data_IF_440344790882
#
_entry.id   IF_440344790882
#
_cell.length_a   1.000
_cell.length_b   1.000
_cell.length_c   1.000
_cell.angle_alpha   90.00
_cell.angle_beta   90.00
_cell.angle_gamma   90.00
#
_symmetry.space_group_name_H-M   'P 1'
#
loop_
_entity.id
_entity.type
_entity.pdbx_description
1 polymer ?
#
# COMPACT_ATOMS: atom_id res chain seq x y z
N UNK A 1 -9.72 -2.46 4.55
CA UNK A 1 -8.81 -1.68 5.07
C UNK A 1 -9.98 -0.29 5.24
N UNK A 2 -10.55 0.17 4.58
CA UNK A 2 -11.63 1.33 4.49
C UNK A 2 -12.89 1.29 5.80
N UNK A 3 -13.40 -0.40 6.37
CA UNK A 3 -14.20 -0.48 7.21
C UNK A 3 -13.83 -1.62 8.12
N UNK A 4 -14.12 -1.15 9.40
CA UNK A 4 -14.03 -2.28 10.34
C UNK A 4 -13.20 -1.18 11.81
N UNK A 5 -13.02 -1.48 12.95
CA UNK A 5 -12.16 -1.57 13.81
C UNK A 5 -10.61 -1.26 13.52
N UNK A 6 -10.18 -0.08 14.43
CA UNK A 6 -9.38 0.23 14.37
C UNK A 6 -7.88 -1.34 14.49
N UNK A 7 -7.94 -2.04 15.38
CA UNK A 7 -7.40 -3.53 15.21
C UNK A 7 -6.88 -3.97 14.06
N UNK A 8 -8.57 -4.08 13.17
CA UNK A 8 -8.40 -4.76 11.86
C UNK A 8 -8.21 -4.24 10.87
N UNK A 9 -8.38 -2.86 10.88
CA UNK A 9 -7.43 -2.12 10.45
C UNK A 9 -6.33 -2.21 9.87
N UNK A 10 -5.47 -2.15 11.65
CA UNK A 10 -4.15 -2.45 11.62
C UNK A 10 -3.51 -4.12 11.24
N UNK A 11 -4.56 -5.06 11.28
CA UNK A 11 -4.16 -6.28 10.69
C UNK A 11 -4.17 -6.51 9.20
N UNK A 12 -5.18 -5.53 9.08
CA UNK A 12 -4.88 -5.89 7.20
C UNK A 12 -4.25 -5.11 6.20
N UNK A 13 -3.61 -4.06 6.93
CA UNK A 13 -2.58 -3.28 6.28
C UNK A 13 -1.63 -3.90 6.90
N UNK A 14 -1.13 -4.55 7.67
CA UNK A 14 -0.24 -5.61 7.67
C UNK A 14 -0.04 -6.93 6.76
N UNK A 15 -1.40 -7.25 6.47
CA UNK A 15 -0.70 -8.29 5.57
C UNK A 15 -0.62 -7.79 4.14
N UNK A 16 -1.07 -6.72 3.67
CA UNK A 16 -0.77 -5.70 2.46
C UNK A 16 0.53 -5.52 2.66
N UNK A 17 0.98 -5.08 3.34
CA UNK A 17 2.44 -4.52 3.70
C UNK A 17 3.18 -6.48 3.16
N UNK A 18 2.87 -7.46 4.06
CA UNK A 18 3.63 -8.59 3.39
C UNK A 18 3.46 -9.21 2.35
N UNK A 19 2.41 -8.86 1.63
CA UNK A 19 2.25 -8.89 0.42
C UNK A 19 2.89 -8.14 -0.64
N UNK A 20 2.84 -6.96 -0.08
CA UNK A 20 4.36 -6.32 -0.96
C UNK A 20 5.33 -6.51 -0.79
N UNK A 21 5.91 -6.93 0.24
CA UNK A 21 7.38 -7.44 0.65
C UNK A 21 7.75 -8.20 -0.24
N UNK A 22 7.06 -8.87 -0.84
CA UNK A 22 7.18 -10.26 -1.51
C UNK A 22 6.97 -9.76 -3.10
N UNK A 23 8.32 -10.58 -3.82
CA UNK A 23 8.19 -9.83 -5.09
C UNK A 23 7.41 -10.28 -6.22
N UNK A 24 6.39 -11.59 -5.46
CA UNK A 24 5.35 -12.10 -6.84
C UNK A 24 3.79 -11.10 -6.46
N UNK A 25 3.60 -11.22 -4.86
CA UNK A 25 2.89 -10.11 -5.19
C UNK A 25 2.80 -8.85 -5.23
N UNK A 26 4.42 -7.99 -5.08
CA UNK A 26 4.25 -7.03 -5.92
C UNK A 26 4.07 -6.18 -7.19
N UNK A 27 4.69 -8.06 -7.99
CA UNK A 27 4.32 -7.67 -9.57
C UNK A 27 3.16 -7.70 -9.73
N UNK A 28 2.60 -8.88 -9.02
CA UNK A 28 1.11 -8.91 -9.50
C UNK A 28 0.15 -7.33 -8.97
N UNK A 29 0.22 -6.73 -7.84
CA UNK A 29 -0.43 -5.46 -7.88
C UNK A 29 0.19 -4.77 -9.15
N UNK A 30 1.24 -4.57 -9.21
CA UNK A 30 1.87 -3.69 -10.49
C UNK A 30 1.68 -4.42 -11.89
N UNK A 31 0.41 -5.46 -11.77
CA UNK A 31 0.77 -5.87 -13.47
C UNK A 31 -0.44 -5.16 -13.99
N UNK A 32 -1.27 -4.27 -13.52
CA UNK A 32 -2.64 -4.20 -14.16
C UNK A 32 -2.54 -2.59 -13.63
N UNK A 33 -2.93 -1.34 -14.11
CA UNK A 33 -3.40 -0.20 -14.09
C UNK A 33 -4.36 -0.31 -12.72
N UNK A 34 -5.15 -1.09 -13.10
CA UNK A 34 -6.83 -1.21 -12.40
C UNK A 34 -6.45 -1.37 -10.76
N UNK A 35 -5.70 -2.79 -10.93
CA UNK A 35 -4.98 -3.17 -9.38
C UNK A 35 -4.02 -2.55 -8.68
N UNK A 36 -3.17 -1.40 -9.32
CA UNK A 36 -1.93 -0.76 -8.47
C UNK A 36 -3.51 0.24 -8.18
N UNK A 37 -4.29 1.37 -9.24
CA UNK A 37 -5.44 1.95 -8.78
C UNK A 37 -5.66 1.85 -7.35
N UNK A 38 -6.45 0.84 -7.35
CA UNK A 38 -7.31 0.16 -6.00
C UNK A 38 -6.51 -0.11 -4.67
N UNK A 39 -5.16 -0.58 -5.09
CA UNK A 39 -4.48 -0.22 -3.71
C UNK A 39 -4.03 1.04 -3.54
N UNK A 40 -3.47 2.30 -4.34
CA UNK A 40 -3.39 3.16 -4.37
C UNK A 40 -4.75 4.07 -3.22
N UNK A 41 -5.66 4.12 -4.14
CA UNK A 41 -7.06 5.07 -3.65
C UNK A 41 -7.30 4.25 -1.96
N UNK A 42 -6.80 3.16 -1.47
CA UNK A 42 -6.70 2.60 -0.09
C UNK A 42 -6.39 3.08 0.52
N UNK A 43 -4.73 3.21 0.08
CA UNK A 43 -3.86 3.66 0.62
C UNK A 43 -3.80 4.95 0.95
N UNK A 44 -4.31 5.81 -0.26
CA UNK A 44 -4.93 7.20 -0.09
C UNK A 44 -5.88 7.87 1.04
N UNK A 45 -7.13 7.01 1.00
CA UNK A 45 -8.13 6.84 1.89
C UNK A 45 -7.84 6.79 3.33
N UNK A 46 -6.43 5.94 3.61
CA UNK A 46 -5.89 5.32 5.13
C UNK A 46 -4.80 6.36 5.92
N UNK A 47 -4.66 7.70 4.63
CA UNK A 47 -3.79 8.54 5.09
C UNK A 47 -4.36 10.08 5.51
N UNK A 48 -5.18 9.94 4.66
CA UNK A 48 -6.94 11.32 5.30
C UNK A 48 -7.56 10.70 6.32
N UNK A 49 -7.74 9.50 6.56
CA UNK A 49 -8.24 8.98 7.84
C UNK A 49 -7.19 9.04 9.46
N UNK A 50 -5.78 8.80 8.88
CA UNK A 50 -4.80 9.29 9.81
C UNK A 50 -4.26 10.46 10.76
N UNK A 51 -4.92 11.54 9.70
CA UNK A 51 -4.45 12.62 10.03
C UNK A 51 -5.52 13.01 11.70
N UNK A 52 -6.76 12.71 11.09
CA UNK A 52 -7.34 13.21 12.67
C UNK A 52 -6.83 11.96 13.81
N UNK A 53 -7.10 10.71 13.63
CA UNK A 53 -6.64 9.83 14.60
C UNK A 53 -5.21 9.35 14.81
N UNK A 54 -3.95 10.27 14.33
CA UNK A 54 -2.83 10.23 14.48
C UNK A 54 -2.20 8.88 15.09
N UNK A 55 -2.74 7.55 14.22
CA UNK A 55 -1.91 6.27 14.73
C UNK A 55 -0.57 5.99 14.11
N UNK A 56 0.00 6.22 14.75
CA UNK A 56 1.81 6.34 14.44
C UNK A 56 1.56 4.96 13.76
N UNK A 57 1.47 3.98 14.16
CA UNK A 57 1.54 2.41 13.66
C UNK A 57 1.01 2.10 12.83
N UNK A 58 0.17 2.77 12.15
CA UNK A 58 -0.99 2.29 10.53
C UNK A 58 -0.11 3.35 10.13
N UNK A 59 0.40 4.25 10.37
CA UNK A 59 1.39 5.26 9.70
C UNK A 59 2.55 4.80 8.71
N UNK A 60 3.41 4.30 9.69
CA UNK A 60 4.28 3.49 9.47
C UNK A 60 4.17 2.39 8.61
N UNK A 61 3.02 1.43 8.59
CA UNK A 61 3.14 0.55 7.41
C UNK A 61 2.43 0.84 6.04
N UNK A 62 1.80 2.10 6.29
CA UNK A 62 1.11 2.83 5.28
C UNK A 62 2.32 3.39 4.14
N UNK A 63 3.24 4.17 4.82
CA UNK A 63 4.40 4.76 3.98
C UNK A 63 5.38 3.82 3.83
N UNK A 64 5.47 2.53 4.25
CA UNK A 64 5.94 1.42 3.53
C UNK A 64 5.59 0.88 2.66
N UNK A 65 4.37 0.86 2.66
CA UNK A 65 3.39 -0.06 1.41
C UNK A 65 3.62 1.15 0.13
N UNK A 66 3.74 2.30 0.03
CA UNK A 66 4.46 3.22 -0.38
C UNK A 66 5.33 3.44 -1.28
N UNK A 67 6.66 3.15 -0.44
CA UNK A 67 8.02 2.75 -0.49
C UNK A 67 8.22 1.87 -1.38
N UNK A 68 7.80 0.44 -1.09
CA UNK A 68 7.72 -0.60 -1.81
C UNK A 68 7.01 -0.30 -3.07
N UNK A 69 5.97 0.15 -3.42
CA UNK A 69 5.10 0.56 -4.39
C UNK A 69 5.98 0.58 -5.11
N UNK A 70 6.69 2.29 -5.23
CA UNK A 70 7.98 3.43 -5.72
C UNK A 70 8.98 2.28 -6.46
N UNK A 71 9.61 1.30 -5.68
CA UNK A 71 10.51 0.22 -6.26
C UNK A 71 9.97 -0.49 -7.64
N UNK A 72 8.90 -0.42 -7.97
CA UNK A 72 8.52 -1.59 -9.10
C UNK A 72 8.24 -0.16 -9.54
N UNK A 73 7.97 0.87 -10.18
CA UNK A 73 7.35 1.90 -10.54
C UNK A 73 8.67 2.36 -11.58
N UNK A 74 9.86 2.51 -10.60
CA UNK A 74 11.15 2.86 -11.04
C UNK A 74 11.91 1.54 -11.83
N UNK A 75 11.45 0.07 -12.19
CA UNK A 75 11.42 -0.82 -12.33
C UNK A 75 10.90 -0.42 -14.16
N UNK A 76 9.63 -0.52 -14.23
CA UNK A 76 8.78 0.14 -15.64
C UNK A 76 9.81 0.98 -16.12
N UNK A 77 9.90 2.29 -15.25
CA UNK A 77 10.71 3.34 -15.98
C UNK A 77 11.65 3.28 -16.88
N UNK A 78 12.38 2.38 -16.19
CA UNK A 78 14.06 1.83 -16.77
C UNK A 78 13.96 1.06 -17.51
N UNK A 79 12.71 0.24 -18.48
CA UNK A 79 12.72 -0.43 -19.39
C UNK A 79 11.83 0.45 -20.81
N UNK A 80 11.59 1.76 -20.20
CA UNK A 80 11.07 2.60 -21.02
C UNK A 80 12.12 3.52 -21.77
N UNK A 81 13.41 3.44 -21.99
CA UNK A 81 13.84 3.91 -22.39
C UNK A 81 14.92 3.36 -23.38
#
# INVERSE_FOLDING_TARGET
METGSELSKTVAIFIVQKILLDETGLTYICHTYERFYAVGTVLSNMVNQLVETQAVRLLKHVVRCYLRLSDNLRYHQSYTL
#
